data_IF_193013828372
#
_entry.id   IF_193013828372
#
_cell.length_a   1.000
_cell.length_b   1.000
_cell.length_c   1.000
_cell.angle_alpha   90.00
_cell.angle_beta   90.00
_cell.angle_gamma   90.00
#
_symmetry.space_group_name_H-M   'P 1'
#
loop_
_entity.id
_entity.type
_entity.pdbx_description
1 polymer ?
#
# COMPACT_ATOMS: atom_id res chain seq x y z
N UNK A 1 -9.02 5.17 19.37
CA UNK A 1 -10.10 5.27 18.39
C UNK A 1 -8.98 4.64 17.25
N UNK A 2 -9.21 3.47 16.58
CA UNK A 2 -8.46 2.51 15.87
C UNK A 2 -8.79 3.33 14.16
N UNK A 3 -8.17 4.09 13.38
CA UNK A 3 -8.03 4.23 12.16
C UNK A 3 -7.79 2.85 11.33
N UNK A 4 -8.87 2.97 10.44
CA UNK A 4 -9.00 2.22 9.35
C UNK A 4 -8.01 2.38 7.98
N UNK A 5 -7.05 2.13 7.79
CA UNK A 5 -6.13 2.46 6.43
C UNK A 5 -6.47 1.73 5.02
N UNK A 6 -6.18 2.97 4.10
CA UNK A 6 -6.62 2.09 2.54
C UNK A 6 -5.22 1.88 2.00
N UNK A 7 -5.08 0.28 1.69
CA UNK A 7 -3.88 0.07 1.39
C UNK A 7 -3.52 0.32 -0.45
N UNK A 8 -2.21 0.13 -0.43
CA UNK A 8 -1.42 -0.05 -1.52
C UNK A 8 -1.43 -1.37 -1.96
N UNK A 9 -1.86 -1.66 -2.91
CA UNK A 9 -1.84 -3.26 -3.40
C UNK A 9 -0.83 -3.43 -4.56
N UNK A 10 0.31 -3.95 -4.30
CA UNK A 10 1.51 -4.46 -5.32
C UNK A 10 1.39 -5.64 -5.97
N UNK A 11 1.50 -5.67 -7.22
CA UNK A 11 1.34 -7.07 -7.75
C UNK A 11 2.67 -7.43 -8.60
N UNK A 12 2.56 -9.07 -7.94
CA UNK A 12 4.28 -9.66 -8.18
C UNK A 12 3.14 -10.94 -9.01
N UNK A 13 3.91 -11.09 -10.31
CA UNK A 13 3.10 -12.46 -10.77
C UNK A 13 1.84 -12.83 -10.61
N UNK A 14 0.63 -11.51 -10.24
CA UNK A 14 -0.48 -12.01 -9.83
C UNK A 14 -0.79 -12.19 -9.04
N UNK A 15 0.14 -12.06 -7.42
CA UNK A 15 -0.03 -12.46 -6.12
C UNK A 15 0.16 -10.77 -5.66
N UNK A 16 -0.95 -10.49 -4.36
CA UNK A 16 -0.86 -9.29 -4.42
C UNK A 16 0.04 -8.98 -2.75
N UNK A 17 0.75 -8.30 -2.93
CA UNK A 17 0.93 -7.64 -1.86
C UNK A 17 0.71 -6.08 -0.85
N UNK A 18 -0.29 -6.01 0.08
CA UNK A 18 -0.87 -5.07 0.34
C UNK A 18 0.11 -4.03 1.52
N UNK A 19 0.40 -3.17 1.39
CA UNK A 19 1.38 -2.11 2.57
C UNK A 19 0.38 -0.91 2.66
N UNK A 20 0.45 -0.61 3.73
CA UNK A 20 0.45 0.88 4.68
C UNK A 20 1.49 1.67 4.99
N UNK A 21 1.59 2.80 5.23
CA UNK A 21 2.33 3.73 5.79
C UNK A 21 1.76 4.31 6.82
N UNK A 22 2.43 3.78 8.14
CA UNK A 22 2.07 4.46 9.57
C UNK A 22 2.90 4.38 10.50
N UNK A 23 2.84 5.71 10.96
CA UNK A 23 4.03 6.71 11.84
C UNK A 23 5.48 6.72 10.90
N UNK A 24 5.54 6.78 9.24
CA UNK A 24 6.97 6.83 8.85
C UNK A 24 7.07 5.69 8.66
N UNK A 25 6.55 4.55 8.96
CA UNK A 25 7.07 3.44 8.83
C UNK A 25 6.41 2.11 7.93
N UNK A 26 6.78 1.77 6.97
CA UNK A 26 6.07 1.26 5.93
C UNK A 26 5.29 -0.55 6.94
N UNK A 27 4.05 -0.62 6.39
CA UNK A 27 3.70 -2.63 7.33
C UNK A 27 3.32 -2.97 5.70
N UNK A 28 3.31 -4.27 6.48
CA UNK A 28 2.90 -5.29 4.96
C UNK A 28 1.68 -6.03 5.53
N UNK A 29 0.55 -6.72 5.04
CA UNK A 29 0.14 -7.94 5.08
C UNK A 29 1.45 -9.38 5.13
N UNK A 30 1.03 -9.61 6.23
CA UNK A 30 2.03 -10.85 6.76
C UNK A 30 1.68 -11.92 6.19
N UNK A 31 0.75 -12.16 5.79
CA UNK A 31 -0.50 -12.95 5.10
C UNK A 31 0.18 -13.03 3.05
N UNK A 32 0.10 -11.95 2.55
CA UNK A 32 0.57 -11.50 1.81
C UNK A 32 1.38 -11.94 1.24
N UNK A 33 2.83 -11.80 1.91
CA UNK A 33 4.33 -11.95 1.73
C UNK A 33 4.33 -13.40 2.02
N UNK A 34 3.43 -13.86 2.70
CA UNK A 34 4.18 -15.44 3.44
C UNK A 34 3.66 -15.96 2.02
N UNK A 35 2.45 -15.74 1.20
CA UNK A 35 2.29 -16.28 -0.21
C UNK A 35 3.18 -15.99 -1.04
N UNK A 36 3.77 -14.93 -1.26
CA UNK A 36 4.89 -14.33 -2.29
C UNK A 36 5.86 -15.41 -1.98
N UNK A 37 6.36 -15.88 -0.60
CA UNK A 37 7.35 -16.68 -0.42
C UNK A 37 6.93 -18.24 -0.92
N UNK A 38 5.84 -18.29 -1.11
CA UNK A 38 5.34 -19.86 -1.82
C UNK A 38 5.17 -20.65 0.12
N UNK A 39 4.90 -20.10 0.91
CA UNK A 39 4.91 -20.94 1.88
C UNK A 39 3.06 -21.68 2.22
N UNK A 40 3.34 -23.01 2.46
CA UNK A 40 1.95 -23.14 2.69
C UNK A 40 1.38 -22.92 3.77
N UNK A 41 1.57 -22.12 5.07
CA UNK A 41 1.30 -22.37 6.07
C UNK A 41 1.49 -20.67 6.18
N UNK A 42 1.13 -19.79 5.90
CA UNK A 42 1.32 -18.36 6.55
C UNK A 42 1.44 -17.82 7.93
N UNK A 43 0.86 -18.51 9.02
CA UNK A 43 1.36 -18.69 10.17
C UNK A 43 3.03 -19.08 10.86
N UNK A 44 2.93 -19.80 10.00
CA UNK A 44 4.97 -20.08 9.97
C UNK A 44 5.28 -18.64 10.33
N UNK A 45 5.55 -17.97 8.83
CA UNK A 45 5.73 -16.47 8.40
C UNK A 45 5.80 -15.34 10.11
N UNK A 46 4.29 -15.40 10.29
CA UNK A 46 4.31 -14.60 12.10
C UNK A 46 5.01 -15.01 13.16
N UNK A 47 4.48 -16.49 13.05
CA UNK A 47 5.47 -16.91 14.42
C UNK A 47 6.63 -16.78 14.87
N UNK A 48 7.53 -16.17 13.30
CA UNK A 48 9.18 -16.11 13.45
C UNK A 48 9.29 -14.45 13.67
N UNK A 49 8.34 -13.62 13.34
CA UNK A 49 8.45 -12.24 13.79
C UNK A 49 8.00 -11.92 15.18
N UNK A 50 9.37 -10.77 15.87
CA UNK A 50 9.42 -10.11 17.17
C UNK A 50 7.96 -9.58 17.07
N UNK A 51 7.86 -9.30 18.62
CA UNK A 51 6.50 -8.63 19.05
C UNK A 51 6.68 -7.06 18.20
N UNK A 52 7.79 -6.26 18.27
CA UNK A 52 8.03 -5.36 17.93
C UNK A 52 7.72 -5.17 16.01
N UNK A 53 7.90 -6.33 15.23
CA UNK A 53 7.97 -6.62 14.25
C UNK A 53 6.65 -6.78 13.14
N UNK A 54 5.71 -6.88 14.50
CA UNK A 54 4.43 -7.34 14.29
C UNK A 54 2.91 -6.66 14.48
N UNK A 55 1.93 -6.05 14.00
CA UNK A 55 0.54 -5.24 14.63
C UNK A 55 -0.56 -6.00 13.91
N UNK A 56 -1.52 -5.26 14.57
CA UNK A 56 -2.86 -5.76 13.95
C UNK A 56 -2.97 -4.48 13.11
N UNK A 57 -3.74 -4.43 12.22
CA UNK A 57 -4.15 -3.30 11.40
C UNK A 57 -5.54 -3.66 10.64
N UNK A 58 -6.51 -2.31 10.65
CA UNK A 58 -7.84 -2.35 9.93
C UNK A 58 -7.31 -2.10 8.73
N UNK A 59 -7.71 -2.36 7.65
CA UNK A 59 -8.00 -2.33 6.43
C UNK A 59 -9.51 -1.71 5.87
N UNK A 60 -9.59 0.09 5.05
CA UNK A 60 -10.69 -0.46 4.60
C UNK A 60 -10.65 -0.22 3.05
N UNK A 61 -11.94 -1.02 2.73
CA UNK A 61 -11.66 -1.57 1.18
C UNK A 61 -13.05 0.09 1.01
N UNK A 62 -12.33 0.28 -0.62
CA UNK A 62 -13.13 1.78 -1.09
C UNK A 62 -14.16 0.70 -1.73
N UNK A 63 -13.99 0.02 -2.85
CA UNK A 63 -15.31 -0.05 -3.87
C UNK A 63 -16.12 -1.29 -2.22
N UNK A 64 -15.89 -2.13 -1.71
CA UNK A 64 -17.03 -2.88 -0.88
C UNK A 64 -17.68 -1.77 0.32
N UNK A 65 -16.86 -0.45 1.00
CA UNK A 65 -17.11 -0.17 1.88
C UNK A 65 -16.73 -1.29 3.13
N UNK A 66 -15.83 -2.34 3.33
CA UNK A 66 -15.73 -3.14 4.09
C UNK A 66 -14.88 -3.04 5.13
N UNK A 67 -14.17 -3.35 6.37
CA UNK A 67 -12.85 -3.35 6.81
C UNK A 67 -12.92 -4.55 7.01
N UNK A 68 -11.38 -4.82 6.93
CA UNK A 68 -10.51 -6.13 7.41
C UNK A 68 -9.35 -5.83 8.01
N UNK A 69 -9.56 -6.60 9.28
CA UNK A 69 -8.16 -6.50 10.40
C UNK A 69 -7.23 -8.17 9.60
N UNK A 70 -6.12 -7.46 10.06
CA UNK A 70 -4.78 -8.06 9.32
C UNK A 70 -3.93 -8.18 10.32
N UNK A 71 -2.77 -9.00 10.13
CA UNK A 71 -1.71 -9.26 10.87
C UNK A 71 -0.69 -7.92 9.79
N UNK A 72 -0.06 -7.55 10.37
CA UNK A 72 0.83 -6.61 9.53
C UNK A 72 2.49 -7.30 9.88
N UNK A 73 3.21 -6.85 9.27
CA UNK A 73 4.56 -7.03 9.17
C UNK A 73 5.74 -5.66 9.02
N UNK A 74 6.47 -5.28 10.13
CA UNK A 74 7.58 -4.37 9.85
C UNK A 74 8.27 -4.42 8.33
N UNK A 75 8.97 -3.53 8.08
CA UNK A 75 9.81 -3.17 7.05
C UNK A 75 11.16 -4.22 7.39
N UNK A 76 11.59 -4.45 8.91
CA UNK A 76 12.42 -5.38 9.38
C UNK A 76 12.39 -6.76 9.05
N UNK A 77 11.13 -6.93 9.92
CA UNK A 77 10.52 -8.31 9.64
C UNK A 77 9.97 -8.86 8.00
N UNK A 78 10.14 -7.94 7.21
CA UNK A 78 10.12 -8.47 5.97
C UNK A 78 11.40 -8.87 5.34
N UNK A 79 12.73 -8.18 5.40
CA UNK A 79 14.02 -8.65 5.31
C UNK A 79 14.41 -9.61 5.63
N UNK A 80 13.94 -9.39 7.24
CA UNK A 80 14.35 -10.76 7.77
C UNK A 80 14.03 -12.68 7.43
N UNK A 81 12.20 -12.22 6.74
CA UNK A 81 11.89 -13.55 6.28
C UNK A 81 11.90 -13.88 5.00
N UNK A 82 12.72 -12.63 3.86
CA UNK A 82 12.98 -12.75 2.94
C UNK A 82 14.32 -13.69 3.09
N UNK A 83 15.50 -13.22 3.91
CA UNK A 83 16.40 -14.21 3.99
C UNK A 83 16.38 -15.63 4.37
N UNK A 84 15.15 -15.39 5.43
CA UNK A 84 15.46 -16.86 6.03
C UNK A 84 14.26 -17.94 5.32
N UNK A 85 13.65 -17.54 4.92
CA UNK A 85 12.99 -18.85 4.06
C UNK A 85 13.32 -18.97 2.77
N UNK A 86 14.13 -18.52 2.32
CA UNK A 86 15.21 -18.18 1.37
C UNK A 86 14.58 -18.96 -0.12
N UNK A 87 14.23 -17.76 -0.36
CA UNK A 87 13.07 -18.44 -1.62
C UNK A 87 13.95 -18.39 -3.19
N UNK A 88 14.08 -18.84 -4.30
CA UNK A 88 14.53 -19.42 -5.20
C UNK A 88 14.92 -17.44 -6.16
N UNK A 89 13.85 -16.58 -6.10
CA UNK A 89 13.90 -15.33 -6.30
C UNK A 89 14.03 -14.35 -5.66
N UNK A 90 15.18 -14.81 -4.67
CA UNK A 90 14.99 -13.54 -3.07
C UNK A 90 15.98 -12.30 -4.08
N UNK A 91 16.80 -12.56 -4.37
CA UNK A 91 17.30 -10.96 -5.13
C UNK A 91 16.33 -10.16 -5.85
N UNK A 92 15.52 -11.17 -6.83
CA UNK A 92 14.60 -10.27 -7.59
C UNK A 92 13.73 -9.55 -6.78
N UNK A 93 13.02 -10.34 -5.54
CA UNK A 93 11.93 -9.73 -4.61
C UNK A 93 13.07 -8.87 -3.67
N UNK A 94 13.87 -8.70 -3.40
CA UNK A 94 14.36 -7.63 -2.86
C UNK A 94 14.72 -6.37 -3.63
N UNK A 95 14.86 -6.60 -5.31
CA UNK A 95 15.13 -5.91 -5.69
C UNK A 95 14.02 -4.46 -6.17
N UNK A 96 12.93 -5.87 -5.96
CA UNK A 96 11.41 -5.29 -6.28
C UNK A 96 10.71 -4.07 -5.11
N UNK A 97 11.41 -4.60 -3.71
CA UNK A 97 10.80 -4.42 -2.82
C UNK A 97 11.07 -2.78 -2.46
N UNK A 98 13.15 -2.71 -2.65
CA UNK A 98 13.57 -1.58 -2.54
C UNK A 98 13.81 -0.74 -3.68
N UNK A 99 13.35 -0.70 -4.44
CA UNK A 99 13.38 -0.19 -5.69
C UNK A 99 11.81 0.37 -5.94
N UNK A 100 11.14 -0.37 -5.76
CA UNK A 100 9.38 -0.10 -6.55
C UNK A 100 8.13 0.28 -4.97
N UNK A 101 8.49 -1.10 -4.02
CA UNK A 101 6.99 -1.13 -3.48
C UNK A 101 7.49 -0.59 -2.00
N UNK A 102 8.66 -0.26 -1.44
CA UNK A 102 9.05 0.69 -0.75
C UNK A 102 9.06 2.70 -1.08
N UNK A 103 9.43 2.61 -1.91
CA UNK A 103 9.34 4.13 -2.02
C UNK A 103 8.04 4.93 -2.93
N UNK A 104 7.40 3.60 -3.68
CA UNK A 104 5.64 3.99 -3.82
C UNK A 104 5.66 4.44 -2.38
N UNK A 105 5.33 3.17 -1.65
CA UNK A 105 4.43 4.00 -0.14
C UNK A 105 5.20 5.21 0.38
N UNK A 106 6.72 5.53 0.37
CA UNK A 106 7.07 6.64 1.37
C UNK A 106 6.91 7.58 0.19
N UNK A 107 6.82 7.65 -0.98
CA UNK A 107 6.03 8.98 -1.75
C UNK A 107 4.42 9.26 -1.57
N UNK A 108 3.57 8.01 -1.49
CA UNK A 108 2.36 8.43 -1.24
C UNK A 108 2.45 8.97 0.04
N UNK A 109 2.81 8.76 1.35
CA UNK A 109 2.79 9.67 2.98
C UNK A 109 3.45 10.52 2.52
N UNK A 110 4.34 11.38 2.09
CA UNK A 110 4.89 12.25 1.92
C UNK A 110 4.37 13.57 0.80
N UNK A 111 3.31 13.06 0.10
CA UNK A 111 2.54 13.19 -0.69
C UNK A 111 0.94 13.57 0.24
N UNK A 112 0.46 12.79 0.40
CA UNK A 112 -1.02 13.17 1.74
C UNK A 112 -0.79 13.93 2.80
N UNK A 113 0.12 13.76 3.42
CA UNK A 113 0.11 14.25 4.16
C UNK A 113 -0.05 15.50 5.18
N UNK A 114 0.77 16.77 3.96
CA UNK A 114 0.54 18.15 4.09
C UNK A 114 0.45 19.02 2.88
N UNK A 115 0.58 18.22 1.63
CA UNK A 115 0.51 18.23 -0.03
C UNK A 115 -0.31 17.83 -0.49
N UNK A 116 -1.46 18.69 -1.29
CA UNK A 116 -2.70 18.10 -2.13
C UNK A 116 -1.38 17.51 -3.61
N UNK A 117 -1.91 16.44 -3.50
CA UNK A 117 -1.38 15.53 -5.15
C UNK A 117 -1.82 16.71 -6.60
N UNK A 118 -1.13 16.53 -6.88
CA UNK A 118 -1.36 16.59 -8.87
C UNK A 118 -1.77 15.72 -9.15
N UNK A 119 -2.88 15.61 -9.68
CA UNK A 119 -3.44 14.72 -11.06
C UNK A 119 -3.86 14.99 -12.11
N UNK A 120 -3.34 14.22 -13.43
CA UNK A 120 -3.77 14.64 -14.45
C UNK A 120 -4.88 13.24 -14.71
N UNK A 121 -6.26 13.94 -15.01
CA UNK A 121 -6.84 12.64 -15.62
C UNK A 121 -7.52 12.89 -16.98
N UNK A 122 -7.79 12.24 -18.22
CA UNK A 122 -8.13 12.24 -19.52
C UNK A 122 -10.06 12.20 -19.08
N UNK A 123 -10.69 13.28 -19.57
CA UNK A 123 -12.03 13.70 -19.71
C UNK A 123 -12.25 14.13 -21.52
N UNK A 124 -12.90 13.60 -21.97
CA UNK A 124 -13.91 14.02 -23.19
C UNK A 124 -13.00 15.18 -24.05
N UNK A 125 -11.30 13.55 -24.77
CA UNK A 125 -10.42 14.21 -25.20
C UNK A 125 -9.39 15.65 -24.47
N UNK A 126 -9.79 16.18 -23.46
CA UNK A 126 -9.45 17.14 -22.40
C UNK A 126 -8.51 16.54 -21.46
N UNK A 127 -7.49 17.24 -20.95
CA UNK A 127 -6.48 16.89 -19.81
C UNK A 127 -7.22 17.69 -18.68
N UNK A 128 -7.59 17.22 -17.43
CA UNK A 128 -8.16 18.08 -16.33
C UNK A 128 -7.08 17.55 -15.05
N UNK A 129 -6.33 18.78 -14.70
CA UNK A 129 -5.90 18.78 -13.67
C UNK A 129 -6.71 19.24 -12.34
N UNK A 130 -5.90 17.64 -11.39
CA UNK A 130 -7.11 17.79 -10.01
C UNK A 130 -6.34 17.98 -9.05
N UNK A 131 -6.53 18.09 -7.55
CA UNK A 131 -5.83 17.94 -6.19
C UNK A 131 -6.04 16.49 -5.79
N UNK A 132 -5.18 15.92 -5.43
CA UNK A 132 -5.24 15.08 -4.73
C UNK A 132 -5.11 14.90 -3.39
N UNK A 133 -6.41 14.95 -1.85
CA UNK A 133 -6.22 15.35 -1.08
C UNK A 133 -6.72 14.41 -0.04
N UNK A 134 -6.15 13.61 1.15
CA UNK A 134 -6.71 12.65 1.62
C UNK A 134 -7.36 12.25 0.69
N UNK A 135 -7.18 11.60 0.12
CA UNK A 135 -8.45 10.31 -0.53
C UNK A 135 -9.35 10.77 -1.28
N UNK A 136 -9.27 12.15 -1.04
CA UNK A 136 -10.34 12.75 -2.19
C UNK A 136 -9.87 13.67 -3.09
N UNK A 137 -10.38 13.84 -4.67
CA UNK A 137 -10.53 14.77 -5.70
C UNK A 137 -11.27 16.00 -5.88
N UNK A 138 -9.99 17.34 -5.82
CA UNK A 138 -10.32 18.51 -5.71
C UNK A 138 -10.32 19.15 -7.06
N UNK A 139 -11.20 20.39 -7.97
CA UNK A 139 -10.98 20.84 -8.91
C UNK A 139 -11.09 22.07 -8.61
N UNK A 140 -10.45 23.28 -9.33
CA UNK A 140 -10.99 24.30 -9.03
C UNK A 140 -12.59 25.03 -9.97
N UNK A 141 -12.93 25.49 -9.40
CA UNK A 141 -14.47 25.79 -9.38
C UNK A 141 -14.29 26.45 -11.24
N UNK A 142 -13.38 27.29 -10.95
CA UNK A 142 -13.61 28.00 -12.45
C UNK A 142 -12.98 27.01 -14.32
N UNK A 143 -12.07 25.86 -13.46
CA UNK A 143 -12.08 25.08 -14.33
C UNK A 143 -12.88 23.78 -14.45
N UNK A 144 -14.10 23.62 -13.88
CA UNK A 144 -15.23 22.86 -13.96
C UNK A 144 -15.32 22.70 -15.52
N UNK A 145 -15.75 21.66 -16.33
CA UNK A 145 -15.99 21.49 -17.22
C UNK A 145 -17.39 22.04 -17.29
N UNK A 146 -18.29 22.43 -18.35
CA UNK A 146 -19.93 23.24 -18.44
C UNK A 146 -20.65 21.59 -18.60
N UNK A 147 -20.19 20.65 -18.95
CA UNK A 147 -21.06 19.34 -18.98
C UNK A 147 -20.74 18.53 -17.44
N UNK A 148 -19.89 19.43 -16.36
CA UNK A 148 -20.27 18.56 -15.53
C UNK A 148 -20.79 19.28 -14.53
N UNK A 149 -20.74 21.06 -14.69
CA UNK A 149 -21.31 21.92 -13.90
C UNK A 149 -22.99 22.22 -13.50
N UNK A 150 -23.59 21.30 -15.09
CA UNK A 150 -24.78 22.12 -15.41
C UNK A 150 -25.95 21.14 -14.38
#
# INVERSE_FOLDING_TARGET
>A
MHDAYIPTTFLRHNRPLRGVMIDNQPWFSTYDFARLLGLHHPQALHRRLKPHETRRIRLYHRRSGAEETIDAMSEAGLYKALIRFGHPECQQLDEWLTREVIPTLRDQQDTHAHTPRRVMIGWQNERLLLLEWQGELWMQWEKVPRYLGS
#
